data_IF_046831152852
#
_entry.id   IF_046831152852
#
_cell.length_a   1.000
_cell.length_b   1.000
_cell.length_c   1.000
_cell.angle_alpha   90.00
_cell.angle_beta   90.00
_cell.angle_gamma   90.00
#
_symmetry.space_group_name_H-M   'P 1'
#
loop_
_entity.id
_entity.type
_entity.pdbx_description
1 polymer ?
#
# COMPACT_ATOMS: atom_id res chain seq x y z
N UNK A 1 40.50 75.22 -22.05
CA UNK A 1 39.48 76.32 -21.73
C UNK A 1 38.78 74.86 -21.49
N UNK A 2 37.72 75.45 -20.13
CA UNK A 2 36.45 75.15 -19.94
C UNK A 2 35.62 74.11 -21.02
N UNK A 3 35.08 73.06 -19.73
CA UNK A 3 34.21 73.04 -19.02
C UNK A 3 32.88 72.26 -19.44
N UNK A 4 32.32 71.07 -18.58
CA UNK A 4 30.72 71.03 -18.52
C UNK A 4 30.40 70.15 -19.80
N UNK A 5 30.16 68.99 -19.65
CA UNK A 5 29.28 67.83 -20.21
C UNK A 5 29.25 66.61 -19.20
N UNK A 6 29.66 66.81 -17.55
CA UNK A 6 29.70 66.08 -16.41
C UNK A 6 28.44 65.98 -15.85
N UNK A 7 27.52 65.93 -15.87
CA UNK A 7 26.07 66.03 -14.87
C UNK A 7 24.94 65.01 -15.37
N UNK A 8 24.82 64.42 -16.72
CA UNK A 8 23.61 63.75 -16.43
C UNK A 8 23.38 62.14 -17.30
N UNK A 9 24.71 61.72 -16.53
CA UNK A 9 24.83 60.38 -16.96
C UNK A 9 24.89 59.77 -15.95
N UNK A 10 24.25 59.97 -14.88
CA UNK A 10 24.75 59.36 -13.58
C UNK A 10 23.80 59.86 -12.19
N UNK A 11 22.24 58.96 -12.80
CA UNK A 11 21.30 59.28 -11.71
C UNK A 11 20.23 58.53 -12.58
N UNK A 12 19.91 56.89 -12.59
CA UNK A 12 19.64 55.97 -12.37
C UNK A 12 20.00 54.61 -12.83
N UNK A 13 20.52 54.12 -12.35
CA UNK A 13 21.10 53.01 -11.22
C UNK A 13 20.58 53.43 -9.91
N UNK A 14 19.71 52.55 -9.40
CA UNK A 14 19.23 52.14 -7.92
C UNK A 14 18.10 51.91 -8.52
N UNK A 15 16.58 50.90 -8.84
CA UNK A 15 15.46 50.67 -8.56
C UNK A 15 15.90 49.25 -8.44
N UNK A 16 16.13 48.21 -7.82
CA UNK A 16 15.31 47.25 -7.59
C UNK A 16 15.23 45.53 -8.25
N UNK A 17 15.60 45.29 -8.46
CA UNK A 17 15.80 43.39 -8.29
C UNK A 17 14.99 43.17 -7.21
N UNK A 18 13.52 43.17 -7.83
CA UNK A 18 12.64 42.10 -6.82
C UNK A 18 11.78 41.96 -7.93
N UNK A 19 11.78 40.49 -8.66
CA UNK A 19 11.00 39.62 -9.51
C UNK A 19 11.37 38.93 -9.38
N UNK A 20 12.12 37.38 -8.46
CA UNK A 20 11.65 36.61 -8.36
C UNK A 20 10.43 36.10 -7.87
N UNK A 21 10.00 35.77 -9.19
CA UNK A 21 8.63 34.92 -8.45
C UNK A 21 9.05 34.06 -7.92
N UNK A 22 8.43 33.78 -6.60
CA UNK A 22 8.19 32.58 -5.64
C UNK A 22 6.98 31.63 -6.56
N UNK A 23 8.30 30.65 -7.59
CA UNK A 23 7.56 29.17 -7.97
C UNK A 23 7.40 28.61 -6.73
N UNK A 24 6.04 28.62 -5.81
CA UNK A 24 5.85 27.69 -5.10
C UNK A 24 5.75 26.35 -6.15
N UNK A 25 6.82 25.95 -6.52
CA UNK A 25 6.86 24.38 -6.59
C UNK A 25 6.09 23.95 -5.78
N UNK A 26 4.36 23.08 -6.06
CA UNK A 26 3.47 22.86 -4.85
C UNK A 26 4.53 21.57 -5.19
N UNK A 27 5.25 20.64 -4.14
CA UNK A 27 6.13 19.59 -3.86
C UNK A 27 4.55 19.15 -3.07
N UNK A 28 3.72 18.88 -4.36
CA UNK A 28 2.81 17.64 -3.32
C UNK A 28 3.46 16.38 -3.04
N UNK A 29 3.41 16.32 -1.79
CA UNK A 29 4.33 14.61 -1.62
C UNK A 29 3.63 13.42 -2.32
N UNK A 30 4.51 13.29 -3.38
CA UNK A 30 4.53 12.34 -4.44
C UNK A 30 3.73 11.25 -3.93
N UNK A 31 2.07 10.57 -3.71
CA UNK A 31 1.66 10.12 -3.55
C UNK A 31 2.55 8.17 -4.23
N UNK A 32 3.59 8.07 -3.50
CA UNK A 32 4.24 6.69 -3.88
C UNK A 32 2.60 5.59 -3.46
N UNK A 33 2.09 5.26 -4.25
CA UNK A 33 0.74 4.33 -3.88
C UNK A 33 1.47 2.92 -4.35
N UNK A 34 2.74 2.52 -3.71
CA UNK A 34 3.01 1.19 -3.58
C UNK A 34 2.06 -0.15 -3.53
N UNK A 35 1.06 -0.78 -4.22
CA UNK A 35 0.27 -1.87 -3.71
C UNK A 35 1.44 -2.98 -2.76
N UNK A 36 0.34 -3.74 -2.06
CA UNK A 36 1.13 -4.40 -1.71
C UNK A 36 0.97 -6.00 -3.21
N UNK A 37 1.81 -6.44 -2.99
CA UNK A 37 1.94 -7.40 -4.23
C UNK A 37 0.65 -8.58 -3.53
N UNK A 38 -0.48 -8.61 -4.18
CA UNK A 38 -1.15 -9.24 -4.06
C UNK A 38 -0.88 -10.91 -4.66
N UNK A 39 -0.71 -11.75 -3.67
CA UNK A 39 -0.98 -12.98 -4.48
C UNK A 39 -1.89 -13.15 -5.40
N UNK A 40 -1.55 -13.01 -6.55
CA UNK A 40 -2.75 -13.14 -7.75
C UNK A 40 -3.14 -14.48 -8.13
N UNK A 41 -4.03 -15.39 -7.72
CA UNK A 41 -4.37 -16.56 -8.32
C UNK A 41 -4.33 -16.23 -10.02
N UNK A 42 -3.39 -16.84 -10.50
CA UNK A 42 -3.63 -17.03 -11.96
C UNK A 42 -4.72 -17.64 -12.84
N UNK A 43 -5.98 -17.77 -11.93
CA UNK A 43 -7.10 -17.96 -12.90
C UNK A 43 -8.26 -17.27 -12.18
N UNK A 44 -7.90 -16.30 -11.27
CA UNK A 44 -9.13 -15.19 -10.85
C UNK A 44 -9.64 -14.50 -12.20
N UNK A 45 -10.78 -14.20 -11.95
CA UNK A 45 -11.97 -13.55 -12.85
C UNK A 45 -12.60 -11.92 -11.96
N UNK A 46 -12.23 -12.29 -10.42
CA UNK A 46 -11.96 -11.29 -9.88
C UNK A 46 -11.38 -11.31 -8.32
N UNK A 47 -11.07 -9.98 -8.15
CA UNK A 47 -10.07 -10.29 -6.75
C UNK A 47 -10.87 -8.92 -5.55
N UNK A 48 -11.12 -9.08 -4.51
CA UNK A 48 -11.80 -8.18 -3.62
C UNK A 48 -11.07 -8.83 -1.93
N UNK A 49 -10.44 -7.58 -1.79
CA UNK A 49 -9.42 -7.75 -0.87
C UNK A 49 -9.92 -6.67 0.39
N UNK A 50 -9.99 -7.46 1.75
CA UNK A 50 -9.90 -6.09 3.06
C UNK A 50 -8.64 -6.29 3.63
N UNK A 51 -8.38 -5.21 4.14
CA UNK A 51 -6.92 -5.30 4.58
C UNK A 51 -6.92 -4.07 5.61
N UNK A 52 -6.45 -4.88 6.84
CA UNK A 52 -6.07 -3.99 7.65
C UNK A 52 -4.55 -3.34 7.63
N UNK A 53 -4.59 -2.49 7.55
CA UNK A 53 -2.68 -1.92 7.73
C UNK A 53 -2.35 -1.05 9.01
N UNK A 54 -0.99 -1.76 9.54
CA UNK A 54 -0.74 -1.08 10.71
C UNK A 54 0.41 0.18 10.20
N UNK A 55 0.36 1.10 10.37
CA UNK A 55 0.99 2.14 10.52
C UNK A 55 2.35 2.51 11.21
N UNK A 56 3.39 2.06 11.01
CA UNK A 56 4.25 2.14 11.86
C UNK A 56 4.33 3.66 11.99
N UNK A 57 5.35 4.57 13.39
CA UNK A 57 5.12 5.78 13.78
C UNK A 57 6.99 5.50 13.25
N UNK A 58 6.78 6.93 13.16
CA UNK A 58 8.80 7.47 12.52
C UNK A 58 9.17 7.35 13.69
N UNK A 59 10.70 6.94 14.28
CA UNK A 59 11.54 6.80 14.82
C UNK A 59 11.77 8.09 15.65
N UNK A 60 11.45 8.35 17.13
CA UNK A 60 11.51 9.33 17.84
C UNK A 60 10.40 9.75 17.97
N UNK A 61 9.11 9.29 17.07
CA UNK A 61 7.29 9.74 17.32
C UNK A 61 7.37 9.87 18.66
N UNK A 62 6.77 10.51 19.71
CA UNK A 62 6.56 10.38 21.32
C UNK A 62 5.29 9.44 21.08
N UNK A 63 5.24 8.35 21.91
CA UNK A 63 4.07 7.60 22.02
C UNK A 63 3.44 8.34 22.78
N UNK A 64 1.70 8.40 22.37
CA UNK A 64 0.69 8.60 22.99
C UNK A 64 0.36 7.88 24.02
N UNK A 65 0.55 7.82 25.46
CA UNK A 65 0.10 6.81 26.63
C UNK A 65 -1.75 6.69 25.84
N UNK A 66 -2.08 5.19 25.98
CA UNK A 66 -3.56 4.91 25.55
C UNK A 66 -3.55 4.46 23.97
N UNK A 67 -2.95 5.06 23.09
CA UNK A 67 -2.52 4.72 22.12
C UNK A 67 -1.91 3.76 21.20
N UNK A 68 -1.68 2.17 21.03
CA UNK A 68 -0.50 1.09 20.61
C UNK A 68 -0.29 1.48 19.29
N UNK A 69 -1.41 1.68 18.30
CA UNK A 69 -1.62 1.39 16.99
C UNK A 69 -2.32 2.21 16.38
N UNK A 70 -1.87 2.47 15.19
CA UNK A 70 -2.67 3.57 13.89
C UNK A 70 -3.00 2.16 13.45
N UNK A 71 -4.34 1.98 12.84
CA UNK A 71 -4.79 0.69 12.32
C UNK A 71 -5.29 1.53 11.19
N UNK A 72 -5.37 1.57 9.65
CA UNK A 72 -6.25 1.25 8.71
C UNK A 72 -6.65 0.98 7.87
N UNK A 73 -8.25 0.90 7.66
CA UNK A 73 -9.08 -0.24 6.65
C UNK A 73 -8.75 0.94 5.46
N UNK A 74 -8.29 -0.67 4.50
CA UNK A 74 -8.59 -0.36 3.37
C UNK A 74 -9.40 -1.55 2.37
N UNK A 75 -10.22 -1.35 1.27
CA UNK A 75 -10.82 -2.63 0.35
C UNK A 75 -10.22 -2.02 -1.01
N UNK A 76 -9.78 -2.69 -1.63
CA UNK A 76 -9.70 -3.30 -2.96
C UNK A 76 -10.82 -4.24 -3.31
N UNK A 77 -11.14 -3.81 -4.78
CA UNK A 77 -11.81 -4.68 -5.33
C UNK A 77 -11.65 -4.54 -6.89
N UNK A 78 -11.09 -5.42 -8.09
CA UNK A 78 -10.45 -5.57 -9.23
C UNK A 78 -11.59 -6.99 -9.68
N UNK A 79 -12.04 -6.69 -11.14
CA UNK A 79 -12.73 -7.37 -11.89
C UNK A 79 -12.33 -7.84 -13.52
N UNK A 80 -11.87 -8.85 -13.61
CA UNK A 80 -11.34 -9.05 -15.27
C UNK A 80 -12.16 -9.30 -16.47
N UNK A 81 -11.72 -8.92 -17.51
CA UNK A 81 -12.43 -8.90 -18.71
C UNK A 81 -12.27 -10.61 -18.91
N UNK A 82 -11.05 -11.00 -18.72
CA UNK A 82 -10.56 -12.59 -18.71
C UNK A 82 -10.20 -13.09 -17.58
N UNK A 83 -10.46 -14.35 -16.93
CA UNK A 83 -9.11 -14.90 -16.22
C UNK A 83 -7.60 -14.65 -16.09
N UNK A 84 -6.92 -14.43 -14.89
CA UNK A 84 -5.60 -14.84 -15.02
C UNK A 84 -4.93 -13.36 -14.37
N UNK A 85 -5.94 -12.32 -14.33
CA UNK A 85 -5.33 -10.64 -13.67
C UNK A 85 -4.53 -10.04 -14.17
N UNK A 86 -3.36 -10.35 -15.76
CA UNK A 86 -3.17 -9.41 -16.47
C UNK A 86 -4.30 -8.71 -17.42
N UNK A 87 -5.56 -8.82 -17.57
CA UNK A 87 -6.24 -8.74 -18.53
C UNK A 87 -7.06 -7.37 -18.05
N UNK A 88 -7.46 -6.33 -19.07
CA UNK A 88 -8.13 -4.89 -18.49
C UNK A 88 -9.63 -5.34 -17.54
N UNK A 89 -9.14 -4.11 -16.63
CA UNK A 89 -10.63 -4.40 -15.56
C UNK A 89 -11.53 -3.60 -16.40
N UNK A 90 -13.13 -4.45 -15.49
CA UNK A 90 -13.93 -4.36 -15.73
C UNK A 90 -15.14 -3.56 -14.60
N UNK A 91 -16.00 -2.82 -15.01
CA UNK A 91 -16.79 -2.08 -14.11
C UNK A 91 -17.97 -3.28 -14.04
N UNK A 92 -18.50 -3.37 -12.76
CA UNK A 92 -19.71 -4.69 -12.22
C UNK A 92 -20.51 -4.17 -11.71
N UNK A 93 -20.58 -2.92 -11.72
CA UNK A 93 -21.43 -1.54 -11.28
C UNK A 93 -21.13 -1.49 -9.92
N UNK A 94 -22.00 -1.58 -8.31
CA UNK A 94 -21.81 -1.14 -7.36
C UNK A 94 -21.27 -2.01 -6.46
N UNK A 95 -19.89 -1.61 -5.98
CA UNK A 95 -19.87 -3.05 -5.18
C UNK A 95 -19.27 -2.27 -3.38
N UNK A 96 -19.82 -2.73 -2.34
CA UNK A 96 -19.06 -2.54 -1.03
C UNK A 96 -18.97 -3.74 -0.23
N UNK A 97 -18.04 -2.91 0.80
CA UNK A 97 -17.55 -4.27 2.18
C UNK A 97 -18.47 -4.08 3.16
N UNK A 98 -18.58 -4.29 4.09
CA UNK A 98 -19.67 -4.63 5.37
C UNK A 98 -20.62 -3.42 4.90
N UNK A 99 -21.61 -2.90 4.44
CA UNK A 99 -21.98 -2.15 4.07
C UNK A 99 -21.73 -0.42 3.77
N UNK A 100 -20.24 -0.63 3.57
CA UNK A 100 -19.67 0.53 2.82
C UNK A 100 -19.62 0.97 1.35
N UNK A 101 -20.32 1.51 0.95
CA UNK A 101 -19.80 1.47 -0.89
C UNK A 101 -18.63 2.18 -0.95
N UNK A 102 -17.51 1.26 -2.36
CA UNK A 102 -16.43 1.58 -2.76
C UNK A 102 -16.55 3.03 -3.31
N UNK A 103 -15.54 3.71 -3.73
CA UNK A 103 -15.53 4.39 -5.09
C UNK A 103 -14.81 3.29 -5.98
N UNK A 104 -15.77 3.45 -7.02
CA UNK A 104 -14.62 3.10 -8.58
C UNK A 104 -14.29 4.31 -9.29
N UNK A 105 -12.87 3.62 -9.33
CA UNK A 105 -11.53 4.81 -10.11
C UNK A 105 -10.93 4.05 -11.30
N UNK A 106 -11.31 4.45 -12.06
CA UNK A 106 -11.23 3.51 -13.55
C UNK A 106 -11.22 1.87 -13.46
N UNK A 107 -11.85 1.33 -12.99
CA UNK A 107 -12.81 0.19 -12.58
C UNK A 107 -11.66 -0.61 -11.41
N UNK A 108 -11.32 0.13 -10.92
CA UNK A 108 -10.54 -0.42 -9.45
C UNK A 108 -11.86 0.09 -8.69
N UNK A 109 -12.47 -1.02 -7.94
CA UNK A 109 -12.95 -0.57 -6.55
C UNK A 109 -11.70 -0.55 -5.68
N UNK A 110 -12.03 0.98 -4.65
CA UNK A 110 -11.31 1.25 -3.72
C UNK A 110 -12.49 2.14 -2.59
N UNK A 111 -12.07 2.18 -1.35
CA UNK A 111 -12.88 2.76 -0.07
C UNK A 111 -12.58 3.95 -0.32
N UNK A 112 -13.27 5.26 0.17
CA UNK A 112 -12.76 6.37 0.36
C UNK A 112 -11.86 6.48 1.70
N UNK A 113 -11.04 6.95 0.90
CA UNK A 113 -9.37 7.49 1.37
C UNK A 113 -9.70 8.30 2.62
N UNK A 114 -11.28 8.77 2.66
CA UNK A 114 -11.39 9.50 4.30
C UNK A 114 -12.17 9.08 5.03
N UNK A 115 -12.46 7.78 4.75
CA UNK A 115 -13.52 6.79 5.35
C UNK A 115 -12.71 5.83 6.16
N UNK A 116 -12.57 5.55 7.18
CA UNK A 116 -11.98 4.26 8.17
C UNK A 116 -12.44 3.79 8.78
N UNK A 117 -13.76 3.73 8.51
CA UNK A 117 -15.02 3.33 8.73
C UNK A 117 -15.38 1.80 8.29
N UNK A 118 -14.62 0.86 7.75
CA UNK A 118 -15.40 -0.18 6.86
C UNK A 118 -15.50 -1.01 7.72
N UNK A 119 -15.29 -1.34 8.94
CA UNK A 119 -15.41 -2.09 10.51
C UNK A 119 -14.86 -3.50 9.83
N UNK A 120 -13.33 -3.35 9.49
CA UNK A 120 -12.38 -4.32 9.16
C UNK A 120 -11.93 -4.96 10.49
N UNK A 121 -12.15 -5.80 11.22
CA UNK A 121 -11.27 -6.29 12.48
C UNK A 121 -11.09 -7.82 12.60
N UNK A 122 -10.16 -8.22 13.28
CA UNK A 122 -9.14 -9.84 13.68
C UNK A 122 -10.47 -10.18 14.16
N UNK A 123 -10.22 -11.26 13.56
CA UNK A 123 -11.51 -12.63 13.99
C UNK A 123 -12.87 -11.95 13.41
N UNK A 124 -12.96 -11.07 12.65
CA UNK A 124 -14.42 -11.05 12.03
C UNK A 124 -14.13 -11.83 10.43
N UNK A 125 -15.58 -11.49 9.97
CA UNK A 125 -15.86 -12.13 8.79
C UNK A 125 -16.06 -11.13 8.14
N UNK A 126 -15.87 -10.72 6.84
CA UNK A 126 -16.50 -9.77 5.73
C UNK A 126 -17.59 -9.83 4.76
N UNK A 127 -18.39 -8.91 4.41
CA UNK A 127 -19.40 -9.13 3.66
C UNK A 127 -19.31 -8.18 2.32
N UNK A 128 -19.36 -9.04 1.55
CA UNK A 128 -19.20 -8.08 0.41
C UNK A 128 -20.22 -8.06 -0.84
N UNK A 129 -20.51 -7.04 -1.47
CA UNK A 129 -21.95 -6.76 -2.00
C UNK A 129 -21.30 -6.56 -3.76
N UNK A 130 -22.27 -7.24 -4.54
CA UNK A 130 -21.36 -6.72 -6.10
C UNK A 130 -22.67 -6.67 -6.46
N UNK A 131 -23.29 -5.61 -7.63
CA UNK A 131 -24.36 -5.29 -8.02
C UNK A 131 -24.25 -6.46 -9.62
N UNK A 132 -23.17 -6.56 -10.05
CA UNK A 132 -23.19 -7.33 -11.51
C UNK A 132 -23.44 -6.23 -12.45
N UNK A 133 -22.31 -6.89 -13.38
CA UNK A 133 -22.36 -5.47 -14.62
C UNK A 133 -20.97 -6.40 -15.84
N UNK A 134 -21.31 -5.93 -16.93
CA UNK A 134 -19.80 -6.80 -17.60
C UNK A 134 -19.75 -8.34 -17.88
N UNK A 135 -20.66 -8.99 -17.75
CA UNK A 135 -20.49 -10.15 -17.20
C UNK A 135 -20.52 -10.88 -16.21
N UNK A 136 -20.66 -10.27 -15.30
CA UNK A 136 -19.89 -10.84 -13.59
C UNK A 136 -21.61 -10.28 -13.28
N UNK A 137 -22.33 -11.50 -13.16
CA UNK A 137 -23.88 -11.64 -11.97
C UNK A 137 -23.28 -11.17 -10.79
N UNK A 138 -24.49 -10.43 -10.11
CA UNK A 138 -24.27 -9.78 -8.79
C UNK A 138 -24.54 -10.77 -7.63
N UNK A 139 -23.73 -10.87 -6.57
CA UNK A 139 -23.89 -11.07 -5.83
C UNK A 139 -23.76 -11.03 -4.48
N UNK A 140 -24.15 -11.16 -2.84
CA UNK A 140 -23.70 -11.10 -1.95
C UNK A 140 -22.83 -12.28 -1.12
N UNK A 141 -21.74 -11.97 -0.28
CA UNK A 141 -20.87 -13.08 0.45
C UNK A 141 -20.48 -12.30 1.41
N UNK A 142 -20.52 -13.16 2.45
CA UNK A 142 -20.24 -13.14 4.13
C UNK A 142 -18.86 -14.16 3.60
N UNK A 143 -17.59 -13.63 3.95
CA UNK A 143 -16.46 -14.46 3.84
C UNK A 143 -16.56 -15.71 5.06
N UNK A 144 -16.33 -16.75 4.44
CA UNK A 144 -15.86 -18.22 5.70
C UNK A 144 -14.86 -17.60 6.04
N UNK A 145 -13.32 -17.32 6.18
CA UNK A 145 -12.81 -17.37 6.21
C UNK A 145 -12.78 -15.79 6.84
N UNK A 146 -12.11 -15.53 8.25
CA UNK A 146 -11.93 -14.38 8.90
C UNK A 146 -11.35 -13.25 8.85
N UNK A 147 -11.18 -12.29 9.28
CA UNK A 147 -9.86 -11.36 8.98
C UNK A 147 -8.57 -12.29 9.91
N UNK A 148 -7.57 -12.04 9.38
CA UNK A 148 -6.44 -12.60 10.39
C UNK A 148 -6.07 -11.61 11.58
N UNK A 149 -5.52 -12.20 12.82
CA UNK A 149 -4.79 -11.56 13.70
C UNK A 149 -3.57 -10.37 13.17
N UNK A 150 -3.70 -9.09 13.63
CA UNK A 150 -2.72 -8.06 13.40
C UNK A 150 -1.42 -8.62 13.42
N UNK A 151 -0.55 -8.70 12.26
CA UNK A 151 0.93 -8.92 12.12
C UNK A 151 1.69 -7.88 13.02
N UNK A 152 2.75 -8.26 13.63
CA UNK A 152 3.54 -7.43 14.27
C UNK A 152 5.24 -7.73 14.16
N UNK A 153 5.93 -6.78 13.39
CA UNK A 153 7.17 -6.84 13.42
C UNK A 153 7.77 -6.75 14.81
N UNK A 154 8.93 -8.26 15.31
CA UNK A 154 9.61 -8.50 16.42
C UNK A 154 10.15 -7.02 16.60
N UNK A 155 10.74 -6.92 17.69
CA UNK A 155 11.55 -5.26 18.14
C UNK A 155 12.87 -4.88 17.14
N UNK A 156 12.19 -3.41 17.10
CA UNK A 156 12.67 -2.74 16.04
C UNK A 156 13.51 -3.27 14.43
N UNK A 157 13.02 -3.77 13.88
CA UNK A 157 13.52 -3.50 12.25
C UNK A 157 14.26 -2.76 11.82
N UNK A 158 15.89 -2.95 11.65
CA UNK A 158 16.80 -1.46 11.97
C UNK A 158 15.93 -0.49 10.72
N UNK A 159 16.63 0.90 10.79
CA UNK A 159 15.93 1.54 9.87
C UNK A 159 17.43 1.66 8.78
N UNK A 160 18.12 1.35 8.94
CA UNK A 160 19.20 1.01 7.84
C UNK A 160 19.13 -0.74 7.16
N UNK A 161 19.47 -1.11 5.92
CA UNK A 161 19.40 -2.51 5.63
C UNK A 161 20.21 -2.72 4.66
N UNK A 162 21.37 -3.01 4.84
CA UNK A 162 22.71 -3.23 4.06
C UNK A 162 22.22 -4.63 2.61
N UNK A 163 22.19 -3.99 1.49
CA UNK A 163 21.94 -5.10 0.76
C UNK A 163 23.32 -5.84 0.03
N UNK A 164 24.43 -5.91 0.66
CA UNK A 164 25.44 -6.19 0.54
C UNK A 164 25.63 -7.80 1.44
N UNK A 165 24.68 -8.10 2.10
CA UNK A 165 24.62 -9.02 2.79
C UNK A 165 23.11 -9.89 3.26
N UNK A 166 22.83 -10.82 4.18
CA UNK A 166 21.46 -11.75 4.04
C UNK A 166 20.72 -10.43 4.91
N UNK A 167 19.43 -10.35 5.08
CA UNK A 167 18.78 -9.84 6.05
C UNK A 167 17.69 -10.59 6.24
N UNK A 168 17.93 -10.39 7.57
CA UNK A 168 16.48 -11.64 8.41
C UNK A 168 15.38 -10.70 8.88
N UNK A 169 14.18 -10.46 8.68
CA UNK A 169 13.15 -10.31 9.09
C UNK A 169 12.40 -11.16 10.30
N UNK A 170 12.00 -10.75 11.37
CA UNK A 170 10.95 -11.38 12.27
C UNK A 170 9.97 -10.96 12.49
N UNK A 171 9.22 -11.61 13.37
CA UNK A 171 7.50 -11.39 14.08
C UNK A 171 7.59 -11.99 14.99
N UNK A 172 6.74 -11.15 15.76
CA UNK A 172 6.36 -11.47 17.65
C UNK A 172 5.71 -12.36 17.49
N UNK A 173 4.95 -13.28 16.24
CA UNK A 173 4.38 -14.11 16.81
C UNK A 173 3.70 -14.89 15.20
N UNK A 174 3.16 -15.92 14.68
CA UNK A 174 2.10 -15.56 13.83
C UNK A 174 0.58 -15.52 13.72
N UNK A 175 0.23 -14.73 13.55
CA UNK A 175 -1.18 -14.41 13.68
C UNK A 175 -2.42 -15.66 13.42
N UNK A 176 -3.45 -15.77 14.43
CA UNK A 176 -4.22 -16.66 14.02
C UNK A 176 -4.58 -16.21 12.76
N UNK A 177 -5.84 -17.39 12.24
CA UNK A 177 -6.55 -16.88 10.88
C UNK A 177 -5.96 -16.73 10.04
N UNK A 178 -4.43 -17.24 9.67
CA UNK A 178 -3.75 -16.88 8.58
C UNK A 178 -3.57 -17.87 7.92
N UNK A 179 -3.67 -18.14 6.64
CA UNK A 179 -3.19 -19.21 5.83
C UNK A 179 -1.33 -19.34 5.49
N UNK A 180 -1.13 -17.97 5.15
CA UNK A 180 0.46 -17.88 5.27
C UNK A 180 1.15 -16.26 5.52
N UNK A 181 2.09 -16.05 5.02
CA UNK A 181 2.85 -14.95 5.74
C UNK A 181 3.30 -14.17 4.10
N UNK A 182 3.36 -13.12 3.85
CA UNK A 182 4.27 -12.84 2.69
C UNK A 182 5.47 -11.40 3.42
N UNK A 183 6.02 -11.84 2.70
CA UNK A 183 7.20 -10.69 3.64
C UNK A 183 7.94 -10.58 2.33
N UNK A 184 8.31 -8.71 2.39
CA UNK A 184 7.98 -7.94 1.64
C UNK A 184 9.49 -7.06 1.42
N UNK A 185 10.40 -6.90 0.52
CA UNK A 185 10.96 -5.58 0.92
C UNK A 185 11.54 -4.87 -0.62
N UNK A 186 11.08 -3.54 -0.68
CA UNK A 186 11.20 -2.88 -2.22
C UNK A 186 11.90 -1.61 -1.52
N UNK A 187 12.28 -1.38 -3.12
CA UNK A 187 13.31 0.09 -3.22
C UNK A 187 12.59 1.34 -4.07
N UNK A 188 11.13 0.55 -3.72
CA UNK A 188 10.01 1.64 -4.67
C UNK A 188 9.85 1.12 -5.76
N UNK A 189 10.72 1.05 -6.65
CA UNK A 189 10.81 0.14 -8.34
C UNK A 189 11.00 -1.63 -7.92
N UNK A 190 11.71 -1.98 -7.43
CA UNK A 190 11.79 -3.79 -7.90
C UNK A 190 10.93 -4.01 -6.37
N UNK A 191 10.68 -5.27 -6.11
CA UNK A 191 9.69 -5.80 -4.76
C UNK A 191 10.79 -7.07 -5.05
N UNK A 192 11.37 -7.84 -3.84
CA UNK A 192 11.38 -8.90 -3.58
C UNK A 192 10.53 -9.30 -2.95
N UNK A 193 9.98 -10.92 -2.93
CA UNK A 193 8.94 -11.42 -2.03
C UNK A 193 9.70 -12.55 -1.57
N UNK A 194 8.66 -13.14 -0.72
CA UNK A 194 9.36 -14.73 -0.16
C UNK A 194 7.65 -14.86 0.67
N UNK A 195 7.24 -16.13 0.43
CA UNK A 195 6.14 -16.90 1.34
C UNK A 195 6.27 -17.79 2.47
N UNK A 196 6.25 -17.23 3.76
CA UNK A 196 6.69 -18.37 4.83
C UNK A 196 5.83 -18.23 5.94
N UNK A 197 5.22 -19.33 6.22
CA UNK A 197 4.22 -19.13 7.44
C UNK A 197 5.51 -19.44 9.16
N UNK A 198 6.40 -18.28 8.87
CA UNK A 198 7.14 -18.57 10.21
C UNK A 198 7.30 -17.47 10.63
N UNK A 199 8.16 -17.05 11.79
CA UNK A 199 8.10 -16.32 12.65
C UNK A 199 9.16 -15.46 12.14
N UNK A 200 10.24 -15.83 11.36
CA UNK A 200 11.24 -15.47 11.05
C UNK A 200 11.65 -15.46 9.19
N UNK A 201 12.12 -14.72 8.70
CA UNK A 201 12.46 -15.43 7.18
C UNK A 201 13.58 -14.65 6.82
N UNK A 202 14.84 -14.89 5.86
CA UNK A 202 15.84 -14.62 5.56
C UNK A 202 15.91 -14.45 4.02
N UNK A 203 16.24 -13.11 3.72
CA UNK A 203 16.45 -12.16 1.98
C UNK A 203 17.91 -12.76 2.23
N UNK A 204 18.41 -13.73 1.18
CA UNK A 204 19.74 -13.57 0.58
C UNK A 204 20.43 -12.67 -0.07
N UNK A 205 22.04 -12.03 0.05
CA UNK A 205 21.92 -11.05 -0.72
C UNK A 205 21.89 -10.76 -2.23
N UNK A 206 21.88 -12.26 -2.73
CA UNK A 206 21.66 -12.55 -4.61
C UNK A 206 20.21 -12.46 -4.52
N UNK A 207 18.96 -12.67 -3.95
CA UNK A 207 17.97 -12.25 -3.88
C UNK A 207 17.78 -10.49 -3.94
N UNK A 208 18.76 -9.92 -3.06
CA UNK A 208 18.26 -8.47 -3.09
C UNK A 208 19.14 -8.01 -4.00
N UNK A 209 19.97 -8.67 -4.59
CA UNK A 209 20.87 -7.70 -5.97
C UNK A 209 20.47 -6.93 -6.71
N UNK A 210 18.69 -7.08 -7.14
CA UNK A 210 18.14 -6.23 -8.09
C UNK A 210 17.78 -5.14 -7.45
N UNK A 211 17.55 -4.74 -6.10
CA UNK A 211 17.22 -3.69 -5.25
C UNK A 211 18.44 -2.50 -5.25
N UNK A 212 17.79 -1.23 -5.67
CA UNK A 212 18.63 0.09 -5.29
C UNK A 212 18.87 0.22 -4.11
N UNK A 213 20.12 1.25 -3.73
CA UNK A 213 20.18 1.74 -2.91
C UNK A 213 19.35 3.20 -2.61
N UNK A 214 18.45 3.47 -1.43
CA UNK A 214 17.57 4.16 -1.18
C UNK A 214 17.46 4.62 0.08
N UNK A 215 16.77 5.72 -0.04
CA UNK A 215 16.57 6.21 1.65
C UNK A 215 14.92 6.31 2.11
N UNK A 216 14.05 5.47 1.02
CA UNK A 216 12.54 5.36 0.94
C UNK A 216 12.47 3.76 0.88
N UNK A 217 13.43 3.15 1.22
CA UNK A 217 12.90 1.76 1.03
C UNK A 217 11.73 0.99 1.96
N UNK A 218 11.12 -0.12 1.95
CA UNK A 218 9.98 -0.54 2.63
C UNK A 218 10.29 -1.71 2.78
N UNK A 219 10.08 -2.20 4.16
CA UNK A 219 10.07 -3.90 4.34
C UNK A 219 8.80 -4.00 5.16
N UNK A 220 7.70 -5.33 4.67
CA UNK A 220 6.65 -5.61 5.05
C UNK A 220 6.35 -6.85 5.28
N UNK A 221 5.60 -7.28 6.32
CA UNK A 221 5.05 -8.67 6.31
C UNK A 221 3.27 -8.04 6.06
N UNK A 222 2.90 -8.86 5.13
CA UNK A 222 1.33 -9.54 5.59
C UNK A 222 0.99 -10.63 5.98
N UNK A 223 0.33 -10.75 6.98
CA UNK A 223 -0.75 -11.89 7.15
C UNK A 223 -1.86 -12.32 6.48
N UNK A 224 -2.00 -12.92 5.17
CA UNK A 224 -2.78 -12.43 4.46
C UNK A 224 -4.23 -14.98 5.24
N UNK A 225 -4.96 -14.72 4.35
CA UNK A 225 -5.75 -15.76 3.62
C UNK A 225 -6.90 -15.54 2.53
N UNK A 226 -7.37 -16.47 2.34
CA UNK A 226 -8.20 -15.90 0.84
C UNK A 226 -8.41 -17.80 0.84
N UNK A 227 -10.25 -17.29 0.06
CA UNK A 227 -11.11 -17.89 -0.43
C UNK A 227 -11.44 -17.90 -1.54
N UNK A 228 -11.88 -18.52 -2.73
CA UNK A 228 -12.79 -18.39 -3.60
C UNK A 228 -14.04 -19.09 -4.05
N UNK A 229 -15.58 -18.01 -4.93
CA UNK A 229 -16.38 -18.85 -5.11
C UNK A 229 -16.16 -18.51 -6.50
N UNK A 230 -17.15 -18.96 -6.66
CA UNK A 230 -17.33 -19.31 -8.65
C UNK A 230 -19.34 -18.82 -8.39
N UNK A 231 -19.13 -17.69 -9.70
CA UNK A 231 -20.39 -17.51 -9.46
C UNK A 231 -20.37 -16.90 -10.79
N UNK A 232 -22.35 -16.94 -11.60
CA UNK A 232 -22.29 -17.14 -13.07
C UNK A 232 -20.83 -17.76 -13.75
N UNK A 233 -20.34 -18.78 -13.60
CA UNK A 233 -19.08 -19.11 -14.30
C UNK A 233 -18.12 -18.37 -13.80
N UNK A 234 -17.57 -17.61 -13.30
CA UNK A 234 -16.62 -16.62 -13.03
C UNK A 234 -16.12 -16.74 -11.62
N UNK A 235 -14.53 -17.14 -11.52
CA UNK A 235 -13.78 -17.70 -10.18
C UNK A 235 -13.73 -15.87 -9.67
N UNK A 236 -14.03 -15.81 -8.30
CA UNK A 236 -13.96 -14.70 -7.48
C UNK A 236 -13.18 -14.67 -6.31
N UNK A 237 -11.68 -14.26 -5.87
CA UNK A 237 -11.37 -14.68 -4.79
C UNK A 237 -11.53 -13.81 -3.70
N UNK A 238 -11.92 -13.95 -2.84
CA UNK A 238 -11.86 -13.34 -0.91
C UNK A 238 -10.49 -12.88 -0.61
N UNK A 239 -9.96 -11.88 -0.48
CA UNK A 239 -8.32 -11.79 0.50
C UNK A 239 -8.27 -11.32 1.49
N UNK A 240 -8.46 -11.32 3.07
CA UNK A 240 -8.59 -11.31 4.34
C UNK A 240 -6.72 -10.80 4.56
N UNK A 241 -6.48 -9.60 4.53
CA UNK A 241 -5.20 -9.28 5.17
C UNK A 241 -4.97 -8.58 6.29
N UNK A 242 -3.72 -8.74 7.07
CA UNK A 242 -3.88 -7.25 7.63
C UNK A 242 -1.86 -7.58 7.94
N UNK A 243 -1.59 -6.21 7.36
CA UNK A 243 -0.19 -5.61 6.86
C UNK A 243 0.70 -4.78 8.07
N UNK A 244 1.63 -5.22 8.39
CA UNK A 244 3.00 -4.59 9.30
C UNK A 244 4.09 -3.85 8.36
N UNK A 245 3.99 -2.63 7.88
CA UNK A 245 5.16 -1.83 7.48
C UNK A 245 5.99 -0.93 7.88
N UNK A 246 7.19 -0.91 7.67
CA UNK A 246 8.14 -0.03 8.26
C UNK A 246 8.98 0.99 7.00
N UNK A 247 9.17 2.19 6.51
CA UNK A 247 10.19 2.45 6.37
C UNK A 247 11.82 2.61 6.57
N UNK A 248 12.74 2.06 5.67
CA UNK A 248 14.10 2.17 5.92
C UNK A 248 14.59 2.73 4.66
N UNK A 249 15.97 2.77 5.18
CA UNK A 249 17.38 2.63 3.96
C UNK A 249 17.50 1.91 3.79
N UNK A 250 17.79 1.33 2.40
CA UNK A 250 18.41 0.14 1.89
C UNK A 250 19.80 0.82 0.97
N UNK A 251 20.90 0.11 1.67
CA UNK A 251 22.69 0.65 1.21
C UNK A 251 23.14 -0.04 0.68
#
# INVERSE_FOLDING_TARGET
>A
MKLRFFQILFLASAILWIGTSCNSEDDDPLEQTQANPIPTPGDADGILAAIKAKSNLPSGTPTVPGISDILLDVANANFYTSSGGGSSLVNVGEVSLNDFPLQNLNNTYVNDFTDVTLGINSGQNNDWIVAGGNGFDGFSHTTGKVMPGVVRFSASIPDEIGLGGDVSLSIEGVPSNVDNLLWVISDGREVVTKEARSTSITFSASELSALRSTSQGIVQVAAYNSESRTVGGKKIYFINETVDSKFVSLN
#
